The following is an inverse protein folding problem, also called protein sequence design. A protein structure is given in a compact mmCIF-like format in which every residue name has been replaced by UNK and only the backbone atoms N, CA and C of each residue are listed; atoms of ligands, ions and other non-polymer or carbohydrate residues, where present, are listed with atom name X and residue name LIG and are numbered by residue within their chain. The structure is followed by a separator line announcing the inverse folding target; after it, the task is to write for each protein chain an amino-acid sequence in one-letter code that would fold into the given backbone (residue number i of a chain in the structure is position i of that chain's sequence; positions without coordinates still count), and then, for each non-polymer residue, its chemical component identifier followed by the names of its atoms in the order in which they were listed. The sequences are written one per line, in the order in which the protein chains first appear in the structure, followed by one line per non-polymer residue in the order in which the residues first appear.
data_IF_257195740184
#
_entry.id   IF_257195740184
#
_cell.length_a   1.000
_cell.length_b   1.000
_cell.length_c   1.000
_cell.angle_alpha   90.00
_cell.angle_beta   90.00
_cell.angle_gamma   90.00
#
_symmetry.space_group_name_H-M   'P 1'
#
loop_
_entity.id
_entity.type
_entity.pdbx_description
1 polymer ?
#
# COMPACT_ATOMS: atom_id res chain seq x y z
N UNK A 1 7.27 -5.55 5.89
CA UNK A 1 7.72 -5.46 4.90
C UNK A 1 7.81 -4.50 4.03
N UNK A 2 8.39 -4.42 2.94
CA UNK A 2 9.09 -3.39 2.62
C UNK A 2 8.25 -3.41 0.75
N UNK A 3 8.03 -1.74 0.15
CA UNK A 3 7.51 -1.81 -0.84
C UNK A 3 7.45 -2.69 -2.13
N UNK A 4 8.65 -3.55 -2.05
CA UNK A 4 8.80 -4.88 -3.53
C UNK A 4 8.29 -5.57 -2.93
N UNK A 5 7.66 -6.47 -1.76
CA UNK A 5 7.20 -7.79 -0.98
C UNK A 5 5.99 -7.33 -0.94
N UNK A 6 5.48 -6.26 -1.05
CA UNK A 6 4.10 -5.55 -1.50
C UNK A 6 3.83 -5.44 -2.75
N UNK A 7 4.45 -4.72 -3.54
CA UNK A 7 4.13 -4.70 -5.07
C UNK A 7 4.34 -6.12 -5.65
N UNK A 8 4.88 -7.10 -5.07
CA UNK A 8 4.93 -8.72 -5.58
C UNK A 8 3.59 -9.50 -4.91
N UNK A 9 3.39 -9.14 -3.66
CA UNK A 9 2.11 -9.93 -3.35
C UNK A 9 0.54 -9.26 -4.02
N UNK A 10 0.70 -8.19 -3.97
CA UNK A 10 -0.42 -7.41 -4.59
C UNK A 10 -0.97 -7.44 -6.49
N UNK A 11 0.61 -7.99 -7.17
CA UNK A 11 0.50 -8.11 -8.45
C UNK A 11 0.74 -6.53 -9.02
N UNK A 12 1.10 -5.68 -8.30
CA UNK A 12 1.09 -4.35 -9.10
C UNK A 12 2.64 -3.80 -8.96
N UNK A 13 2.97 -3.09 -9.48
CA UNK A 13 4.19 -2.09 -9.90
C UNK A 13 4.56 -0.88 -8.80
N UNK A 14 5.88 -1.69 -8.30
CA UNK A 14 6.24 -0.61 -7.15
C UNK A 14 6.16 0.98 -7.43
N UNK A 15 6.44 1.33 -8.57
CA UNK A 15 5.61 2.57 -8.69
C UNK A 15 4.53 3.22 -8.49
N UNK A 16 3.23 2.16 -8.60
CA UNK A 16 2.16 2.25 -8.40
C UNK A 16 1.79 2.47 -6.74
N UNK A 17 2.65 1.74 -6.26
CA UNK A 17 2.35 2.27 -4.54
C UNK A 17 2.80 3.54 -4.20
N UNK A 18 4.15 3.89 -5.24
CA UNK A 18 5.00 5.48 -4.59
C UNK A 18 3.77 6.23 -4.98
N UNK A 19 2.86 6.14 -6.39
CA UNK A 19 1.65 7.25 -6.48
C UNK A 19 0.95 6.95 -5.63
N UNK A 20 0.31 6.07 -5.04
CA UNK A 20 -1.22 6.08 -3.91
C UNK A 20 -0.41 6.64 -2.69
N UNK A 21 0.47 6.44 -2.54
CA UNK A 21 1.38 7.34 -1.41
C UNK A 21 1.40 8.65 -1.61
N UNK A 22 1.14 8.70 -2.62
CA UNK A 22 1.47 10.43 -2.91
C UNK A 22 0.34 10.78 -3.19
N UNK A 23 -0.65 10.27 -3.56
CA UNK A 23 -1.80 10.51 -3.74
C UNK A 23 -2.88 10.71 -2.07
N UNK A 24 -2.69 9.69 -1.03
CA UNK A 24 -2.96 10.08 0.03
C UNK A 24 -2.30 11.03 0.76
N UNK A 25 -1.00 11.50 0.53
CA UNK A 25 -1.09 12.95 0.64
C UNK A 25 -1.57 14.00 0.55
N UNK A 26 -2.45 14.07 -0.49
CA UNK A 26 -2.99 15.00 -0.59
C UNK A 26 -4.50 15.17 -0.46
N UNK A 27 -4.22 13.74 0.26
CA UNK A 27 -5.94 13.82 1.18
C UNK A 27 -7.05 13.34 -0.07
N UNK A 28 -6.29 12.60 -0.89
CA UNK A 28 -7.30 11.80 -1.43
C UNK A 28 -8.05 10.40 -0.92
N UNK A 29 -8.93 9.63 -1.07
CA UNK A 29 -9.62 8.55 -1.02
C UNK A 29 -8.34 7.88 -0.73
N UNK A 30 -7.49 6.76 -0.02
CA UNK A 30 -6.78 6.09 0.11
C UNK A 30 -7.03 4.89 -0.74
N UNK A 31 -6.13 5.00 -2.07
CA UNK A 31 -5.89 3.87 -2.82
C UNK A 31 -5.73 2.89 -2.96
N UNK A 32 -4.71 2.51 -1.88
CA UNK A 32 -3.77 1.53 -1.87
C UNK A 32 -3.64 1.22 0.08
N UNK A 33 -2.64 0.08 0.19
CA UNK A 33 -2.88 -0.54 1.77
C UNK A 33 -2.15 0.43 2.57
N UNK A 34 -2.46 0.07 3.87
CA UNK A 34 -1.94 1.40 4.86
C UNK A 34 -0.54 0.96 5.09
N UNK A 35 -0.13 2.28 5.34
CA UNK A 35 1.47 2.33 5.20
C UNK A 35 1.64 2.85 6.49
N UNK A 36 3.00 2.20 7.49
CA UNK A 36 3.63 3.02 8.38
C UNK A 36 4.79 3.82 7.58
N UNK A 37 4.91 5.25 8.39
CA UNK A 37 6.37 6.06 8.01
C UNK A 37 7.02 6.02 8.79
N UNK A 38 8.18 5.40 9.21
CA UNK A 38 9.06 5.09 9.81
C UNK A 38 10.24 6.29 9.59
N UNK A 39 10.09 7.71 9.73
CA UNK A 39 11.00 8.46 9.08
C UNK A 39 10.96 8.53 7.72
N UNK A 40 12.51 8.04 6.78
CA UNK A 40 12.70 8.07 5.54
C UNK A 40 12.37 6.46 5.29
N UNK A 41 11.98 5.67 5.90
CA UNK A 41 11.63 4.27 5.64
C UNK A 41 9.56 4.17 5.74
N UNK A 42 9.32 3.26 4.37
CA UNK A 42 7.83 3.08 4.32
C UNK A 42 8.10 1.35 4.14
N UNK A 43 6.97 1.10 5.34
CA UNK A 43 6.82 -0.40 6.30
C UNK A 43 5.82 -0.42 6.40
N UNK A 44 5.06 -2.07 5.28
CA UNK A 44 3.65 -2.35 5.36
C UNK A 44 3.56 -3.09 6.41
N UNK A 45 2.20 -3.66 7.05
CA UNK A 45 1.87 -4.56 8.02
C UNK A 45 1.47 -5.73 6.88
N UNK A 46 1.59 -7.08 7.50
CA UNK A 46 1.03 -7.96 6.67
C UNK A 46 -0.60 -7.81 7.04
N UNK A 47 -0.99 -7.87 7.91
CA UNK A 47 -2.66 -8.09 8.37
C UNK A 47 -3.33 -6.54 7.78
N UNK A 48 -2.33 -5.14 7.36
CA UNK A 48 -2.74 -4.34 6.17
C UNK A 48 -3.22 -4.48 4.89
N UNK A 49 -2.04 -5.43 4.65
CA UNK A 49 -1.81 -5.91 3.18
C UNK A 49 -3.03 -6.52 2.94
N UNK A 50 -3.32 -7.89 3.68
CA UNK A 50 -4.13 -8.80 3.99
C UNK A 50 -5.84 -8.25 3.77
N UNK A 51 -6.26 -7.32 4.62
CA UNK A 51 -7.10 -6.36 4.85
C UNK A 51 -7.20 -5.87 3.18
N UNK A 52 -6.64 -5.12 3.03
CA UNK A 52 -7.14 -4.36 1.64
C UNK A 52 -6.85 -5.40 0.59
N UNK A 53 -6.27 -6.59 0.43
CA UNK A 53 -6.73 -7.90 -0.39
C UNK A 53 -7.98 -8.27 -0.24
N UNK A 54 -8.52 -8.14 1.38
CA UNK A 54 -9.99 -8.62 1.47
C UNK A 54 -11.38 -7.42 0.92
N UNK A 55 -10.87 -6.26 1.21
CA UNK A 55 -11.70 -5.42 0.56
C UNK A 55 -11.47 -5.43 -0.58
N UNK A 56 -10.66 -5.77 -1.61
CA UNK A 56 -10.40 -5.63 -3.25
C UNK A 56 -11.47 -6.58 -3.67
N UNK A 57 -11.13 -7.72 -2.83
CA UNK A 57 -12.26 -9.18 -3.07
C UNK A 57 -13.73 -9.12 -3.19
N UNK A 58 -14.09 -8.07 -2.34
CA UNK A 58 -15.58 -7.95 -2.24
C UNK A 58 -16.25 -7.28 -3.19
N UNK A 59 -15.89 -6.92 -4.40
CA UNK A 59 -16.17 -6.46 -5.58
C UNK A 59 -17.22 -7.90 -6.37
#
# INVERSE_FOLDING_TARGET
MNEHEVAARLGVRVGLLREWRYLDSKGSRSRGPKYLKLGRLVRYRQSEIDRYIDECSRI
#
